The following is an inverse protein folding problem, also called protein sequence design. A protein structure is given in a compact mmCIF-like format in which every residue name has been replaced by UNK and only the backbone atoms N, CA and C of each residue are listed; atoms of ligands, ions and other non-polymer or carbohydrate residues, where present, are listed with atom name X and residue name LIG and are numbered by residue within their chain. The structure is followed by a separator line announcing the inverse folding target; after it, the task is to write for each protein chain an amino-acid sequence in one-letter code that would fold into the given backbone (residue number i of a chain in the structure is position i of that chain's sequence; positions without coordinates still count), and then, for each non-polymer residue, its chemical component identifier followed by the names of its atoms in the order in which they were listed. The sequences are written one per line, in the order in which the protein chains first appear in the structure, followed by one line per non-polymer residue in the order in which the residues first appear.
data_IF_940250502274
#
_entry.id   IF_940250502274
#
_cell.length_a   1.000
_cell.length_b   1.000
_cell.length_c   1.000
_cell.angle_alpha   90.00
_cell.angle_beta   90.00
_cell.angle_gamma   90.00
#
_symmetry.space_group_name_H-M   'P 1'
#
loop_
_entity.id
_entity.type
_entity.pdbx_description
1 polymer ?
#
# COMPACT_ATOMS: atom_id res chain seq x y z
N UNK A 1 10.46 8.61 -12.89
CA UNK A 1 10.30 9.72 -12.49
C UNK A 1 10.39 9.36 -10.83
N UNK A 2 10.53 9.86 -9.85
CA UNK A 2 10.92 9.82 -8.52
C UNK A 2 9.92 11.02 -7.52
N UNK A 3 10.55 10.87 -6.42
CA UNK A 3 9.87 12.00 -5.47
C UNK A 3 11.26 13.09 -5.76
N UNK A 4 10.50 13.89 -6.04
CA UNK A 4 11.72 15.80 -6.44
C UNK A 4 11.95 15.93 -5.25
N UNK A 5 13.21 16.06 -5.39
CA UNK A 5 14.32 16.18 -3.98
C UNK A 5 15.75 16.20 -4.16
N UNK A 6 16.33 15.79 -2.89
CA UNK A 6 17.78 15.79 -3.06
C UNK A 6 18.05 14.29 -3.60
N UNK A 7 17.27 12.86 -3.38
CA UNK A 7 17.75 12.13 -4.07
C UNK A 7 17.53 12.30 -5.67
N UNK A 8 16.32 12.92 -6.30
CA UNK A 8 16.19 13.16 -7.71
C UNK A 8 17.56 13.59 -8.26
N UNK A 9 17.82 15.13 -7.67
CA UNK A 9 19.30 15.73 -8.46
C UNK A 9 19.93 14.94 -7.75
N UNK A 10 20.50 13.96 -6.94
CA UNK A 10 21.85 13.29 -6.71
C UNK A 10 22.04 12.12 -8.03
N UNK A 11 20.72 11.46 -8.09
CA UNK A 11 20.95 10.57 -9.31
C UNK A 11 20.36 11.29 -10.61
N UNK A 12 20.20 12.65 -11.09
CA UNK A 12 20.17 12.50 -12.11
C UNK A 12 18.92 12.62 -13.21
N UNK A 13 17.17 12.48 -12.05
CA UNK A 13 16.22 11.95 -12.22
C UNK A 13 14.95 12.59 -12.54
N UNK A 14 14.25 13.08 -12.94
CA UNK A 14 13.16 13.99 -13.17
C UNK A 14 12.82 13.09 -11.88
N UNK A 15 11.52 14.63 -11.06
CA UNK A 15 11.34 14.01 -9.80
C UNK A 15 9.81 14.98 -10.00
N UNK A 16 8.83 13.98 -9.21
CA UNK A 16 7.55 14.43 -9.09
C UNK A 16 7.46 15.00 -7.81
N UNK A 17 7.01 16.57 -8.10
CA UNK A 17 6.46 16.98 -6.50
C UNK A 17 5.48 16.69 -6.01
N UNK A 18 4.98 16.99 -4.72
CA UNK A 18 4.13 16.41 -3.92
C UNK A 18 2.91 17.26 -4.32
N UNK A 19 2.78 18.54 -4.74
CA UNK A 19 2.15 19.66 -5.49
C UNK A 19 1.62 19.01 -6.05
N UNK A 20 1.92 18.33 -7.00
CA UNK A 20 0.76 17.36 -8.20
C UNK A 20 0.15 16.00 -7.19
N UNK A 21 0.07 15.66 -6.50
CA UNK A 21 -0.82 14.75 -5.73
C UNK A 21 -1.89 16.30 -4.88
N UNK A 22 -1.31 16.59 -3.83
CA UNK A 22 -1.96 17.76 -3.34
C UNK A 22 -2.63 18.40 -4.46
N UNK A 23 -2.78 18.81 -5.50
CA UNK A 23 -3.19 19.71 -6.20
C UNK A 23 -4.71 19.02 -6.58
N UNK A 24 -4.87 17.90 -7.31
CA UNK A 24 -5.58 17.05 -7.41
C UNK A 24 -7.06 16.83 -6.10
N UNK A 25 -5.68 16.22 -4.86
CA UNK A 25 -6.78 16.34 -3.92
C UNK A 25 -7.54 17.48 -3.22
N UNK A 26 -6.80 18.34 -3.38
CA UNK A 26 -7.98 19.66 -3.02
C UNK A 26 -8.72 20.10 -3.80
N UNK A 27 -8.65 19.93 -5.27
CA UNK A 27 -9.62 20.31 -6.45
C UNK A 27 -10.78 19.27 -6.05
N UNK A 28 -10.70 17.76 -5.76
CA UNK A 28 -11.48 16.61 -5.78
C UNK A 28 -12.21 17.12 -4.23
N UNK A 29 -11.80 17.57 -3.30
CA UNK A 29 -12.72 17.31 -2.40
C UNK A 29 -13.61 18.66 -2.27
N UNK A 30 -12.98 20.04 -3.19
CA UNK A 30 -13.66 20.75 -3.32
C UNK A 30 -14.81 20.45 -4.35
N UNK A 31 -14.82 19.86 -4.81
CA UNK A 31 -15.91 19.39 -5.88
C UNK A 31 -16.65 18.40 -5.20
N UNK A 32 -16.40 17.42 -3.97
CA UNK A 32 -17.12 16.80 -3.10
C UNK A 32 -17.71 17.53 -2.67
N UNK A 33 -17.49 18.38 -2.17
CA UNK A 33 -18.09 19.30 -0.83
C UNK A 33 -19.54 19.87 -1.94
N UNK A 34 -19.33 20.28 -3.06
CA UNK A 34 -21.33 20.60 -4.12
C UNK A 34 -21.39 19.52 -4.07
N UNK A 35 -21.47 18.22 -4.47
CA UNK A 35 -21.85 17.23 -5.13
C UNK A 35 -22.26 16.14 -4.53
N UNK A 36 -21.73 15.75 -3.16
CA UNK A 36 -22.09 15.00 -2.13
C UNK A 36 -22.66 13.32 -3.07
N UNK A 37 -21.24 13.03 -3.81
CA UNK A 37 -21.39 11.62 -4.33
C UNK A 37 -20.40 10.80 -3.48
N UNK A 38 -20.02 9.06 -3.42
CA UNK A 38 -19.37 8.62 -2.67
C UNK A 38 -17.75 8.91 -3.11
N UNK A 39 -16.62 8.93 -2.59
CA UNK A 39 -15.11 9.23 -3.24
C UNK A 39 -14.01 8.78 -2.35
N UNK A 40 -13.60 7.98 -3.26
CA UNK A 40 -12.27 7.24 -2.59
C UNK A 40 -10.85 7.80 -3.15
N UNK A 41 -9.97 8.38 -2.31
CA UNK A 41 -8.89 8.53 -3.06
C UNK A 41 -7.68 6.94 -2.90
N UNK A 42 -7.26 6.87 -3.89
CA UNK A 42 -6.89 5.25 -4.20
C UNK A 42 -5.95 5.51 -3.21
N UNK A 43 -4.67 6.59 -3.47
CA UNK A 43 -3.05 6.07 -2.76
C UNK A 43 -2.86 7.58 -2.37
N UNK A 44 -2.58 7.96 -1.52
CA UNK A 44 -1.65 8.57 -0.75
C UNK A 44 -0.06 8.44 -0.43
N UNK A 45 0.87 9.43 -0.64
CA UNK A 45 1.76 9.69 -1.19
C UNK A 45 2.79 10.25 0.30
N UNK A 46 2.33 11.79 0.68
CA UNK A 46 2.70 12.87 1.23
C UNK A 46 2.53 13.09 2.52
N UNK A 47 3.18 13.06 3.21
CA UNK A 47 2.84 13.98 4.79
C UNK A 47 1.60 15.25 4.33
N UNK A 48 1.65 15.70 3.71
CA UNK A 48 0.68 17.37 3.31
C UNK A 48 -0.50 16.88 3.00
N UNK A 49 -0.71 15.86 2.27
CA UNK A 49 -1.65 14.78 2.22
C UNK A 49 -2.52 14.15 2.97
N UNK A 50 -1.93 13.75 4.22
CA UNK A 50 -2.22 13.02 5.48
C UNK A 50 -2.92 14.61 5.98
N UNK A 51 -2.69 15.28 6.26
CA UNK A 51 -2.40 16.53 7.00
C UNK A 51 -4.46 17.34 6.28
N UNK A 52 -3.52 17.22 4.76
CA UNK A 52 -5.50 18.16 4.59
C UNK A 52 -6.65 17.18 4.62
N UNK A 53 -6.07 15.58 4.00
CA UNK A 53 -7.40 14.42 4.33
C UNK A 53 -7.76 14.59 5.60
N UNK A 54 -7.03 15.02 6.84
CA UNK A 54 -7.67 14.61 8.12
C UNK A 54 -8.16 15.82 8.50
N UNK A 55 -7.83 17.22 8.12
CA UNK A 55 -8.53 18.46 8.38
C UNK A 55 -10.38 18.27 7.44
N UNK A 56 -9.96 18.03 5.97
CA UNK A 56 -10.86 17.86 5.39
C UNK A 56 -12.55 16.70 5.80
N UNK A 57 -11.97 15.59 6.66
CA UNK A 57 -12.73 14.44 7.25
C UNK A 57 -13.61 14.96 7.99
N UNK A 58 -13.33 15.94 8.76
CA UNK A 58 -14.37 16.11 9.95
C UNK A 58 -15.75 17.41 9.37
N UNK A 59 -15.82 17.42 8.25
CA UNK A 59 -16.76 18.08 7.02
C UNK A 59 -17.19 17.23 6.73
N UNK A 60 -16.33 16.50 5.32
CA UNK A 60 -16.98 15.92 4.24
C UNK A 60 -16.83 14.30 4.54
N UNK A 61 -17.74 13.57 3.83
CA UNK A 61 -17.82 11.81 3.93
C UNK A 61 -17.22 11.43 2.86
N UNK A 62 -15.83 10.63 3.11
CA UNK A 62 -14.41 10.06 1.95
C UNK A 62 -14.13 9.09 2.53
N UNK A 63 -13.30 8.33 1.57
CA UNK A 63 -12.39 7.24 2.37
C UNK A 63 -10.67 7.16 1.54
N UNK A 64 -10.06 6.69 1.86
CA UNK A 64 -8.47 6.88 1.27
C UNK A 64 -7.92 6.10 1.55
N UNK A 65 -6.90 5.49 0.95
CA UNK A 65 -5.77 4.27 0.71
C UNK A 65 -4.79 4.67 0.54
N UNK A 66 -3.72 4.12 1.36
CA UNK A 66 -2.36 3.95 0.75
C UNK A 66 -1.68 2.84 0.91
N UNK A 67 -0.22 3.01 -0.18
CA UNK A 67 0.22 1.53 -0.50
C UNK A 67 1.20 0.64 0.47
N UNK A 68 0.95 -0.46 0.02
CA UNK A 68 1.65 -1.01 1.76
C UNK A 68 3.52 -0.64 1.03
N UNK A 69 3.79 -0.43 -0.11
CA UNK A 69 5.02 -0.12 -0.44
C UNK A 69 5.27 1.35 0.25
N UNK A 70 4.57 2.72 -0.19
CA UNK A 70 4.76 4.04 0.39
C UNK A 70 4.98 3.35 1.91
N UNK A 71 3.92 2.96 3.47
CA UNK A 71 4.26 2.21 4.22
C UNK A 71 5.54 2.21 4.51
N UNK A 72 6.26 0.81 3.69
CA UNK A 72 7.13 0.16 4.26
C UNK A 72 8.21 0.88 3.67
N UNK A 73 8.32 1.84 2.66
CA UNK A 73 9.72 1.99 1.81
C UNK A 73 9.63 3.72 1.81
N UNK A 74 11.17 4.34 1.66
CA UNK A 74 10.90 5.32 1.04
C UNK A 74 11.91 5.90 -0.23
N UNK A 75 12.57 7.37 -0.45
CA UNK A 75 13.13 7.48 -1.54
C UNK A 75 14.57 6.71 -1.59
N UNK A 76 14.78 6.42 -0.07
CA UNK A 76 16.48 6.14 0.17
C UNK A 76 16.51 4.96 -0.44
N UNK A 77 15.28 3.75 -0.66
CA UNK A 77 15.84 2.51 -0.90
C UNK A 77 15.89 2.79 -2.38
N UNK A 78 15.71 3.28 -2.79
CA UNK A 78 15.63 3.62 -4.40
C UNK A 78 17.41 3.30 -4.83
N UNK A 79 18.09 3.49 -3.97
CA UNK A 79 19.81 3.15 -3.95
C UNK A 79 20.40 3.58 -5.57
N UNK A 80 20.86 2.37 -5.86
CA UNK A 80 21.70 2.64 -6.96
C UNK A 80 21.01 2.09 -8.08
N UNK A 81 19.69 2.90 -8.94
CA UNK A 81 18.59 2.88 -9.91
C UNK A 81 18.17 1.55 -9.53
N UNK A 82 17.69 1.41 -8.46
CA UNK A 82 16.42 0.05 -8.39
C UNK A 82 15.39 0.01 -9.75
N UNK A 83 14.99 -0.24 -10.30
CA UNK A 83 13.86 0.11 -11.29
C UNK A 83 12.34 -0.79 -10.45
N UNK A 84 12.59 -1.51 -9.86
CA UNK A 84 11.83 -2.34 -9.02
C UNK A 84 10.74 -1.45 -7.66
N UNK A 85 11.70 -0.82 -7.67
CA UNK A 85 11.20 0.84 -6.70
C UNK A 85 10.26 2.00 -7.75
N UNK A 86 10.32 1.63 -8.55
CA UNK A 86 9.76 2.93 -9.36
C UNK A 86 9.12 2.55 -9.73
N UNK A 87 7.79 3.28 -8.98
CA UNK A 87 6.51 2.94 -8.39
C UNK A 87 5.66 4.85 -8.39
N UNK A 88 4.17 4.54 -8.60
CA UNK A 88 3.27 5.44 -8.63
C UNK A 88 2.26 5.15 -7.95
N UNK A 89 2.06 6.13 -6.83
CA UNK A 89 2.54 7.48 -6.30
C UNK A 89 4.22 6.82 -6.24
N UNK A 90 5.06 7.69 -5.69
CA UNK A 90 6.24 7.50 -6.24
C UNK A 90 7.02 7.24 -4.75
N UNK A 91 7.73 6.46 -4.28
CA UNK A 91 8.21 6.48 -2.61
C UNK A 91 9.06 8.57 -2.09
N UNK A 92 8.33 8.47 -1.32
CA UNK A 92 8.76 9.87 -0.86
C UNK A 92 9.70 9.75 0.02
N UNK A 93 9.62 10.73 1.30
CA UNK A 93 11.27 11.10 2.15
C UNK A 93 10.49 9.94 3.55
N UNK A 94 11.66 10.31 4.50
CA UNK A 94 11.04 9.09 5.48
C UNK A 94 10.20 9.97 6.49
N UNK A 95 10.24 11.36 6.32
CA UNK A 95 8.93 11.82 6.94
C UNK A 95 7.69 11.95 6.31
N UNK A 96 7.34 11.87 5.45
CA UNK A 96 6.37 11.24 4.37
C UNK A 96 5.57 10.44 4.81
N UNK A 97 6.87 9.15 4.78
CA UNK A 97 6.53 7.40 5.17
C UNK A 97 5.72 7.42 6.83
N UNK A 98 6.86 8.14 7.66
CA UNK A 98 6.34 8.14 9.23
C UNK A 98 5.00 9.06 9.28
N UNK A 99 4.43 9.69 8.49
CA UNK A 99 2.88 10.60 8.31
C UNK A 99 1.80 9.78 7.91
N UNK A 100 2.09 9.08 7.24
CA UNK A 100 1.59 7.79 6.15
C UNK A 100 1.09 6.51 7.35
N UNK A 101 2.59 6.15 7.70
CA UNK A 101 1.80 5.21 9.46
C UNK A 101 0.90 5.84 10.41
N UNK A 102 1.53 7.14 10.77
CA UNK A 102 0.69 7.63 11.56
C UNK A 102 -0.31 7.92 11.14
N UNK A 103 -1.00 8.45 10.25
CA UNK A 103 -2.04 8.35 9.72
C UNK A 103 -3.37 7.19 9.85
N UNK A 104 -2.83 5.97 9.20
CA UNK A 104 -2.84 5.15 9.44
C UNK A 104 -3.39 4.39 10.74
N UNK A 105 -2.25 4.34 11.63
CA UNK A 105 -2.66 4.29 13.31
C UNK A 105 -3.69 5.16 13.86
N UNK A 106 -4.20 6.54 13.50
CA UNK A 106 -5.33 7.43 13.79
C UNK A 106 -6.37 7.19 13.24
N UNK A 107 -6.42 6.63 11.98
CA UNK A 107 -7.51 6.04 11.41
C UNK A 107 -7.93 7.27 10.30
N UNK A 108 -7.10 8.40 10.02
CA UNK A 108 -7.18 8.95 8.87
C UNK A 108 -6.84 8.01 7.46
N UNK A 109 -6.27 7.11 7.58
CA UNK A 109 -6.06 6.18 6.01
C UNK A 109 -7.14 4.93 6.92
N UNK A 110 -8.09 4.73 5.44
CA UNK A 110 -8.76 4.00 5.47
C UNK A 110 -8.79 2.35 5.34
N UNK A 111 -7.94 2.47 4.57
CA UNK A 111 -7.24 1.11 3.87
C UNK A 111 -5.80 0.93 3.02
N UNK A 112 -5.16 -0.15 3.34
CA UNK A 112 -4.25 -0.46 2.58
C UNK A 112 -4.08 -1.11 1.38
N UNK A 113 -3.36 -0.90 0.24
CA UNK A 113 -3.85 -1.27 -0.70
C UNK A 113 -1.98 -2.19 -1.42
N UNK A 114 -2.51 -3.59 -1.80
CA UNK A 114 -1.36 -4.27 -2.63
C UNK A 114 -0.34 -3.34 -3.41
N UNK A 115 -1.32 -2.40 -4.06
CA UNK A 115 -0.28 -1.69 -5.27
C UNK A 115 0.26 -2.76 -6.40
N UNK A 116 -0.71 -3.94 -6.34
CA UNK A 116 0.43 -5.13 -7.08
C UNK A 116 -0.09 -4.52 -8.76
N UNK A 117 1.12 -4.26 -9.01
CA UNK A 117 0.94 -3.81 -10.33
C UNK A 117 2.60 -4.79 -11.23
N UNK A 118 2.49 -5.75 -11.52
CA UNK A 118 3.34 -6.59 -11.96
C UNK A 118 3.60 -6.21 -13.74
N UNK A 119 4.98 -6.10 -13.82
CA UNK A 119 5.32 -5.58 -15.37
C UNK A 119 6.57 -6.79 -15.77
N UNK A 120 6.76 -6.74 -17.23
CA UNK A 120 7.65 -7.81 -17.47
C UNK A 120 8.60 -7.62 -17.02
N UNK A 121 9.87 -8.51 -17.15
CA UNK A 121 11.34 -8.56 -16.82
C UNK A 121 11.88 -7.38 -18.16
N UNK A 122 11.52 -7.41 -18.86
CA UNK A 122 12.43 -6.70 -19.97
C UNK A 122 12.20 -4.71 -19.60
N UNK A 123 11.14 -4.89 -19.48
CA UNK A 123 10.50 -3.59 -18.81
C UNK A 123 11.47 -3.23 -17.63
N UNK A 124 11.59 -3.75 -16.69
CA UNK A 124 12.51 -3.14 -15.69
C UNK A 124 13.59 -3.92 -15.66
N UNK A 125 14.04 -3.87 -16.92
CA UNK A 125 15.57 -3.93 -16.96
C UNK A 125 16.35 -3.00 -17.83
N UNK A 126 15.27 -2.07 -18.51
CA UNK A 126 15.72 -0.87 -18.74
C UNK A 126 16.30 0.31 -18.13
N UNK A 127 17.20 1.05 -18.46
CA UNK A 127 17.26 2.35 -17.50
C UNK A 127 15.82 2.71 -16.82
N UNK A 128 16.59 3.70 -15.30
CA UNK A 128 15.42 3.83 -14.48
C UNK A 128 14.55 4.84 -14.91
N UNK A 129 14.62 6.01 -15.90
CA UNK A 129 14.06 6.47 -16.58
C UNK A 129 13.18 5.50 -17.81
N UNK A 130 13.72 4.65 -18.27
CA UNK A 130 12.83 4.00 -19.22
C UNK A 130 11.72 2.98 -18.59
N UNK A 131 12.33 2.14 -17.58
CA UNK A 131 11.55 1.32 -16.95
C UNK A 131 10.00 1.83 -16.91
N UNK A 132 9.15 0.71 -17.02
CA UNK A 132 7.74 0.79 -16.36
C UNK A 132 7.61 1.30 -15.00
N UNK A 133 6.62 1.48 -14.64
CA UNK A 133 6.21 1.96 -13.41
C UNK A 133 5.67 0.67 -12.70
N UNK A 134 5.82 -0.05 -11.39
CA UNK A 134 4.80 -0.95 -10.77
C UNK A 134 6.14 -1.84 -9.61
N UNK A 135 5.40 -2.51 -9.41
CA UNK A 135 5.71 -3.89 -8.58
C UNK A 135 4.70 -4.40 -8.08
N UNK A 136 5.25 -6.65 -8.33
CA UNK A 136 4.57 -7.45 -7.64
C UNK A 136 4.34 -7.05 -6.17
N UNK A 137 2.79 -6.51 -5.36
CA UNK A 137 3.07 -6.69 -4.06
C UNK A 137 1.82 -7.62 -3.36
N UNK A 138 0.88 -8.28 -4.01
CA UNK A 138 0.05 -9.14 -3.65
C UNK A 138 0.31 -9.85 -2.91
N UNK A 139 1.57 -10.77 -2.85
CA UNK A 139 1.82 -11.79 -1.54
C UNK A 139 2.65 -11.64 -0.43
N UNK A 140 3.40 -10.06 -0.79
CA UNK A 140 4.00 -9.30 0.40
C UNK A 140 2.88 -8.52 1.15
N UNK A 141 1.76 -8.17 0.67
CA UNK A 141 1.09 -7.35 1.16
C UNK A 141 0.79 -7.63 2.97
N UNK A 142 0.15 -8.80 3.36
CA UNK A 142 0.30 -9.00 4.38
C UNK A 142 1.25 -9.13 5.90
N UNK A 143 2.35 -9.34 5.06
CA UNK A 143 3.49 -9.57 5.75
C UNK A 143 4.01 -8.34 6.05
N UNK A 144 4.24 -7.42 5.02
CA UNK A 144 4.67 -5.93 5.17
C UNK A 144 3.70 -5.46 6.59
N UNK A 145 2.77 -5.27 6.47
CA UNK A 145 1.75 -4.88 7.28
C UNK A 145 1.66 -5.31 8.34
N UNK A 146 2.09 -6.46 8.57
CA UNK A 146 2.45 -7.01 10.35
C UNK A 146 3.58 -6.76 10.83
N UNK A 147 4.50 -6.18 10.11
CA UNK A 147 6.01 -5.21 9.99
C UNK A 147 5.69 -3.62 11.20
N UNK A 148 4.23 -3.49 10.48
CA UNK A 148 4.26 -2.08 11.88
C UNK A 148 3.18 -2.78 12.65
N UNK A 149 2.43 -4.04 12.48
CA UNK A 149 2.23 -4.50 13.73
C UNK A 149 3.29 -4.83 15.33
N UNK A 150 4.38 -5.33 14.41
CA UNK A 150 6.08 -6.33 15.44
C UNK A 150 6.88 -5.13 15.60
N UNK A 151 6.87 -4.12 15.24
CA UNK A 151 7.78 -2.49 15.61
C UNK A 151 7.07 -1.69 16.79
N UNK A 152 5.40 -2.23 16.73
CA UNK A 152 4.67 -1.27 17.60
C UNK A 152 3.69 -0.04 17.13
N UNK A 153 4.45 -0.05 15.54
CA UNK A 153 3.42 1.36 15.48
C UNK A 153 1.81 1.59 14.98
N UNK A 154 1.60 0.12 14.44
CA UNK A 154 -0.05 0.10 14.38
C UNK A 154 -0.45 -1.07 15.08
N UNK A 155 -1.69 -0.97 15.57
CA UNK A 155 -2.37 -2.14 16.74
C UNK A 155 -2.67 -3.03 15.58
N UNK A 156 -2.78 -4.35 15.43
CA UNK A 156 -3.43 -5.88 14.63
C UNK A 156 -4.64 -5.52 14.28
N UNK A 157 -5.14 -4.98 15.24
CA UNK A 157 -6.96 -4.75 14.84
C UNK A 157 -7.13 -3.62 13.74
N UNK A 158 -6.18 -2.41 13.86
CA UNK A 158 -6.25 -1.34 12.33
C UNK A 158 -5.88 -2.27 11.05
N UNK A 159 -4.64 -2.97 10.80
CA UNK A 159 -4.23 -3.17 10.03
C UNK A 159 -5.43 -4.72 9.96
N UNK A 160 -5.33 -5.28 10.32
CA UNK A 160 -6.88 -6.37 9.99
C UNK A 160 -8.04 -5.70 9.27
N UNK A 161 -8.37 -4.59 9.92
CA UNK A 161 -9.84 -3.63 9.31
C UNK A 161 -9.43 -2.90 8.01
N UNK A 162 -8.13 -2.52 7.77
CA UNK A 162 -7.66 -1.83 6.17
C UNK A 162 -7.64 -3.23 5.60
N UNK A 163 -7.40 -4.61 5.52
CA UNK A 163 -6.90 -5.28 4.65
C UNK A 163 -8.19 -5.74 4.05
N UNK A 164 -9.20 -5.33 5.45
CA UNK A 164 -10.41 -6.84 5.39
C UNK A 164 -12.01 -5.83 5.06
N UNK A 165 -12.39 -5.31 6.54
CA UNK A 165 -13.71 -4.73 6.77
C UNK A 165 -13.73 -3.34 6.19
N UNK A 166 -13.00 -2.94 6.71
CA UNK A 166 -13.26 -1.48 5.35
C UNK A 166 -12.97 -1.44 4.18
N UNK A 167 -11.97 -1.80 3.06
CA UNK A 167 -12.74 -2.13 1.53
C UNK A 167 -13.63 -2.87 1.68
N UNK A 168 -14.43 -3.90 2.37
CA UNK A 168 -15.14 -4.63 2.06
C UNK A 168 -16.78 -3.85 2.03
N UNK A 169 -16.48 -2.94 3.25
CA UNK A 169 -17.31 -1.65 3.30
C UNK A 169 -17.52 -0.53 2.05
N UNK A 170 -16.79 0.10 1.65
CA UNK A 170 -16.34 0.90 0.68
C UNK A 170 -16.78 0.24 -0.95
N UNK A 171 -16.45 -1.45 -1.30
CA UNK A 171 -17.16 -2.00 -2.02
C UNK A 171 -18.43 -1.71 -2.06
N UNK A 172 -19.22 -2.04 -1.08
CA UNK A 172 -20.34 -2.58 -0.58
C UNK A 172 -20.42 -3.73 -0.60
N UNK A 173 -19.30 -4.36 -0.57
CA UNK A 173 -19.58 -6.05 -0.87
C UNK A 173 -19.95 -7.01 0.43
N UNK A 174 -20.91 -7.62 0.48
CA UNK A 174 -20.65 -8.22 1.87
C UNK A 174 -20.05 -9.51 2.07
N UNK A 175 -18.29 -8.95 2.66
CA UNK A 175 -17.44 -9.46 2.86
C UNK A 175 -16.75 -9.32 4.23
N UNK A 176 -16.04 -9.77 4.70
CA UNK A 176 -14.57 -8.87 5.18
C UNK A 176 -15.47 -9.21 6.80
N UNK A 177 -16.27 -10.07 7.34
CA UNK A 177 -17.02 -10.56 8.76
C UNK A 177 -16.84 -11.78 8.82
N UNK A 178 -16.98 -12.58 9.96
CA UNK A 178 -17.46 -13.10 10.41
C UNK A 178 -18.34 -13.30 11.20
N UNK A 179 -19.39 -12.80 10.86
CA UNK A 179 -20.64 -12.85 11.55
C UNK A 179 -21.37 -14.21 11.49
N UNK A 180 -22.64 -15.12 12.20
CA UNK A 180 -23.18 -16.02 11.80
C UNK A 180 -24.60 -15.35 10.44
N UNK A 181 -23.76 -16.37 9.48
CA UNK A 181 -24.83 -16.02 8.49
C UNK A 181 -23.99 -15.14 7.57
N UNK A 182 -22.92 -14.88 7.53
CA UNK A 182 -22.10 -14.72 6.66
C UNK A 182 -21.04 -15.95 5.79
N UNK A 183 -20.84 -16.09 4.33
CA UNK A 183 -20.04 -16.69 3.99
C UNK A 183 -18.67 -16.94 5.00
N UNK A 184 -18.50 -18.54 4.91
CA UNK A 184 -17.15 -18.66 5.81
C UNK A 184 -15.52 -18.25 4.84
N UNK A 185 -15.55 -17.07 4.56
CA UNK A 185 -14.19 -16.92 3.84
C UNK A 185 -13.47 -15.99 4.83
N UNK A 186 -12.23 -16.92 5.19
CA UNK A 186 -11.18 -16.89 5.98
C UNK A 186 -10.32 -17.56 5.78
N UNK A 187 -8.72 -16.89 6.33
CA UNK A 187 -7.72 -17.43 6.37
C UNK A 187 -6.80 -17.39 7.72
N UNK A 188 -6.49 -17.98 8.00
CA UNK A 188 -5.45 -18.75 9.05
C UNK A 188 -4.40 -18.34 9.01
N UNK A 189 -4.10 -16.97 9.95
CA UNK A 189 -2.55 -16.27 9.86
C UNK A 189 -1.35 -17.18 11.07
N UNK A 190 -0.38 -17.43 10.66
CA UNK A 190 0.48 -17.21 11.90
C UNK A 190 1.66 -15.87 11.70
N UNK A 191 1.27 -15.42 12.73
CA UNK A 191 1.90 -14.14 12.59
C UNK A 191 3.40 -13.59 12.91
N UNK A 192 4.33 -14.85 13.40
CA UNK A 192 5.50 -14.91 13.78
C UNK A 192 6.37 -15.89 12.36
N UNK A 193 5.54 -16.67 12.22
CA UNK A 193 6.31 -17.07 10.48
C UNK A 193 7.30 -16.37 10.00
N UNK A 194 8.29 -16.64 10.27
CA UNK A 194 9.60 -16.10 9.37
C UNK A 194 9.75 -16.65 7.65
N UNK A 195 10.09 -15.88 6.84
CA UNK A 195 10.36 -15.96 5.48
C UNK A 195 11.11 -15.33 4.94
N UNK A 196 11.96 -15.32 3.49
CA UNK A 196 12.57 -14.57 2.98
C UNK A 196 11.65 -14.23 1.50
N UNK A 197 11.34 -12.81 0.67
CA UNK A 197 11.04 -12.94 -0.27
C UNK A 197 11.53 -13.09 -1.43
N UNK A 198 11.89 -14.60 -2.00
CA UNK A 198 12.82 -14.76 -3.19
C UNK A 198 11.63 -14.95 -3.93
N UNK A 199 12.14 -14.48 -5.38
CA UNK A 199 11.51 -14.43 -6.63
C UNK A 199 11.17 -16.23 -6.92
N UNK A 200 11.72 -17.02 -6.89
CA UNK A 200 11.45 -18.07 -6.93
C UNK A 200 10.49 -18.67 -5.88
N UNK A 201 10.04 -18.00 -5.03
CA UNK A 201 8.67 -18.26 -4.02
C UNK A 201 7.85 -17.65 -4.27
N UNK A 202 7.44 -16.51 -5.58
CA UNK A 202 6.51 -16.03 -5.24
C UNK A 202 5.71 -16.74 -6.83
N UNK A 203 4.03 -16.14 -6.53
CA UNK A 203 3.26 -17.17 -7.78
C UNK A 203 2.91 -16.41 -9.07
N UNK A 204 3.32 -15.00 -8.54
CA UNK A 204 2.97 -14.42 -9.78
C UNK A 204 3.81 -14.39 -10.52
N UNK A 205 3.46 -13.93 -12.07
CA UNK A 205 4.10 -14.55 -13.42
C UNK A 205 5.47 -13.77 -13.47
N UNK A 206 5.07 -12.03 -12.87
CA UNK A 206 6.29 -11.12 -12.92
C UNK A 206 6.63 -11.08 -11.62
N UNK A 207 7.75 -11.41 -11.30
CA UNK A 207 8.95 -11.53 -10.15
C UNK A 207 9.45 -10.24 -9.61
N UNK A 208 9.20 -8.85 -10.04
CA UNK A 208 9.55 -7.87 -9.74
C UNK A 208 9.23 -7.22 -8.36
N UNK A 209 8.97 -7.77 -7.46
CA UNK A 209 9.17 -7.20 -5.66
C UNK A 209 10.13 -6.23 -5.74
N UNK A 210 9.05 -4.85 -5.25
CA UNK A 210 9.64 -3.71 -4.44
C UNK A 210 10.75 -3.85 -3.27
N UNK A 211 10.23 -5.46 -2.67
CA UNK A 211 10.98 -5.95 -1.16
C UNK A 211 11.75 -7.53 -1.59
N UNK A 212 12.68 -7.59 -2.38
CA UNK A 212 13.03 -8.69 -2.92
C UNK A 212 14.26 -8.82 -2.06
N UNK A 213 14.62 -10.37 -1.17
CA UNK A 213 15.61 -10.54 -0.86
C UNK A 213 14.84 -10.46 1.33
N UNK A 214 13.59 -8.96 1.20
CA UNK A 214 13.64 -9.23 2.80
C UNK A 214 13.33 -9.71 3.35
N UNK A 215 13.72 -10.12 4.50
CA UNK A 215 13.01 -10.77 5.57
C UNK A 215 11.57 -10.28 6.46
N UNK A 216 11.24 -11.12 5.83
CA UNK A 216 9.52 -10.77 6.63
C UNK A 216 9.29 -11.78 7.79
N UNK A 217 7.83 -11.37 8.45
CA UNK A 217 7.37 -12.22 9.40
C UNK A 217 5.73 -12.52 9.00
N UNK A 218 5.37 -13.23 9.27
CA UNK A 218 3.74 -13.43 8.86
C UNK A 218 3.83 -14.09 7.76
N UNK A 219 2.29 -15.40 8.03
CA UNK A 219 2.08 -16.29 6.53
C UNK A 219 0.57 -16.82 6.75
N UNK A 220 0.11 -16.24 5.86
CA UNK A 220 -1.30 -17.59 5.32
C UNK A 220 -0.93 -18.70 5.38
N UNK A 221 -1.26 -19.30 6.37
CA UNK A 221 -1.14 -20.76 6.71
C UNK A 221 -2.45 -22.01 5.88
N UNK A 222 -3.74 -21.39 5.82
CA UNK A 222 -4.77 -22.36 5.65
C UNK A 222 -5.78 -20.80 4.39
N UNK A 223 -6.57 -21.08 3.51
CA UNK A 223 -7.40 -20.05 2.99
C UNK A 223 -8.64 -20.71 2.85
N UNK A 224 -9.77 -20.09 3.40
CA UNK A 224 -11.21 -20.91 3.46
C UNK A 224 -12.07 -19.58 2.57
N UNK A 225 -12.38 -20.41 1.17
CA UNK A 225 -13.81 -19.88 0.96
C UNK A 225 -15.20 -20.91 0.48
N UNK A 226 -16.11 -20.28 1.11
CA UNK A 226 -17.12 -20.74 1.35
C UNK A 226 -17.11 -21.97 2.29
N UNK A 227 -16.88 -21.93 3.00
CA UNK A 227 -15.61 -23.04 4.32
C UNK A 227 -15.04 -24.32 3.48
N UNK A 228 -14.93 -23.96 2.36
CA UNK A 228 -13.55 -24.92 1.66
C UNK A 228 -12.10 -24.72 1.61
N UNK A 229 -11.62 -25.72 2.00
CA UNK A 229 -9.74 -25.00 2.16
C UNK A 229 -9.60 -25.38 0.69
N UNK A 230 -9.23 -24.39 0.29
CA UNK A 230 -8.45 -23.82 -1.02
C UNK A 230 -6.77 -23.53 -0.85
N UNK A 231 -6.03 -23.23 0.03
CA UNK A 231 -5.04 -23.51 0.42
C UNK A 231 -4.13 -23.70 1.62
N UNK A 232 -3.29 -24.35 1.75
CA UNK A 232 -2.67 -25.01 2.77
C UNK A 232 -1.15 -25.41 2.70
N UNK A 233 -0.87 -24.35 3.56
CA UNK A 233 0.92 -24.09 3.38
C UNK A 233 1.49 -25.39 3.74
#
# INVERSE_FOLDING_TARGET
MINDGIIATKLGLQGIPEMAEIIIIERDLALLDSIKCRYHISQLSSAKSVEIIKNKKENIKFSCGVSINNLSLNENDIGDFKTFLKLSPPLRTEEDRISLVKGLSDGIIDVIVSDHKPEDEEQKRLTFAQAETGASGIETLLSLSLEHYHNGSVKLETIIKALTSNPAKILKVNKGTLSVGSDADFCIVDLNKPWIVKQENLQSKSKNTSVENKKLQGKVMNTFVKGEELFKL
#
